data_IF_504348176366
#
_entry.id   IF_504348176366
#
_cell.length_a   1.000
_cell.length_b   1.000
_cell.length_c   1.000
_cell.angle_alpha   90.00
_cell.angle_beta   90.00
_cell.angle_gamma   90.00
#
_symmetry.space_group_name_H-M   'P 1'
#
loop_
_entity.id
_entity.type
_entity.pdbx_description
1 polymer ?
#
# COMPACT_ATOMS: atom_id res chain seq x y z
N UNK A 1 -1.27 23.98 54.01
CA UNK A 1 -1.84 23.15 55.61
C UNK A 1 -3.43 22.35 54.97
N UNK A 2 -2.87 20.72 54.64
CA UNK A 2 -4.05 19.61 54.05
C UNK A 2 -3.94 19.52 52.76
N UNK A 3 -3.86 18.71 52.12
CA UNK A 3 -3.51 17.68 51.67
C UNK A 3 -5.10 16.35 51.69
N UNK A 4 -5.17 16.28 50.31
CA UNK A 4 -5.24 14.86 50.11
C UNK A 4 -5.60 14.51 48.36
N UNK A 5 -4.25 13.98 47.63
CA UNK A 5 -3.99 13.03 47.35
C UNK A 5 -4.54 12.12 46.27
N UNK A 6 -3.86 12.31 45.01
CA UNK A 6 -3.67 10.88 44.21
C UNK A 6 -4.79 10.39 43.30
N UNK A 7 -5.24 10.33 42.16
CA UNK A 7 -4.55 9.29 41.23
C UNK A 7 -4.51 9.37 39.56
N UNK A 8 -3.31 9.49 39.09
CA UNK A 8 -3.49 8.63 37.96
C UNK A 8 -4.25 7.25 37.36
N UNK A 9 -4.26 7.26 35.99
CA UNK A 9 -3.82 6.16 35.38
C UNK A 9 -5.08 6.06 33.73
N UNK A 10 -4.15 5.98 33.01
CA UNK A 10 -4.55 5.06 31.39
C UNK A 10 -4.39 3.45 31.29
N UNK A 11 -5.86 3.39 31.12
CA UNK A 11 -4.98 1.90 30.29
C UNK A 11 -6.62 1.55 29.43
N UNK A 12 -5.94 0.45 28.00
CA UNK A 12 -6.15 -0.04 26.95
C UNK A 12 -7.22 -1.25 27.13
N UNK A 13 -8.07 -1.64 26.10
CA UNK A 13 -8.01 -3.27 25.64
C UNK A 13 -9.66 -3.60 25.60
N UNK A 14 -10.66 -3.46 24.89
CA UNK A 14 -11.79 -4.52 23.84
C UNK A 14 -11.99 -6.02 24.74
N UNK A 15 -13.47 -5.85 24.37
CA UNK A 15 -13.73 -6.97 24.04
C UNK A 15 -14.68 -7.67 25.32
N UNK A 16 -15.99 -7.88 25.07
CA UNK A 16 -17.09 -8.66 26.38
C UNK A 16 -17.41 -10.23 25.18
N UNK A 17 -18.15 -11.42 25.66
CA UNK A 17 -19.32 -10.86 26.74
C UNK A 17 -19.38 -12.59 27.19
N UNK A 18 -20.14 -12.01 28.52
CA UNK A 18 -21.62 -13.23 28.70
C UNK A 18 -21.74 -13.03 30.02
N UNK A 19 -23.23 -11.93 30.57
CA UNK A 19 -24.34 -13.01 31.38
C UNK A 19 -24.31 -14.47 31.76
N UNK A 20 -24.64 -14.24 33.35
CA UNK A 20 -25.27 -13.54 33.82
C UNK A 20 -25.44 -14.73 35.39
N UNK A 21 -26.43 -14.95 36.40
CA UNK A 21 -26.46 -13.97 37.86
C UNK A 21 -26.18 -14.71 38.96
N UNK A 22 -26.01 -14.58 39.94
CA UNK A 22 -27.17 -14.71 41.22
C UNK A 22 -27.13 -14.15 42.54
N UNK A 23 -28.13 -14.14 42.87
CA UNK A 23 -28.75 -13.52 44.46
C UNK A 23 -28.34 -14.32 45.49
N UNK A 24 -28.03 -13.29 46.45
CA UNK A 24 -27.79 -14.18 48.22
C UNK A 24 -29.15 -14.97 48.55
N UNK A 25 -28.53 -16.00 48.76
CA UNK A 25 -29.53 -16.32 50.16
C UNK A 25 -29.55 -16.23 51.41
N UNK A 26 -30.31 -16.11 52.17
CA UNK A 26 -30.44 -16.28 53.65
C UNK A 26 -31.56 -17.28 54.04
N UNK A 27 -31.35 -18.84 54.48
CA UNK A 27 -31.76 -18.95 55.71
C UNK A 27 -32.06 -20.29 55.35
N UNK A 28 -31.28 -21.39 56.51
CA UNK A 28 -32.10 -23.06 56.36
C UNK A 28 -31.30 -23.71 56.52
N UNK A 29 -30.39 -24.25 57.62
CA UNK A 29 -29.92 -25.73 57.76
C UNK A 29 -29.87 -26.66 57.20
N UNK A 30 -28.44 -27.02 56.74
CA UNK A 30 -27.90 -28.88 56.73
C UNK A 30 -28.55 -29.82 55.96
N UNK A 31 -27.70 -30.76 55.15
CA UNK A 31 -26.84 -31.61 55.46
C UNK A 31 -25.88 -31.99 55.38
N UNK A 32 -24.71 -32.59 55.65
CA UNK A 32 -23.30 -33.01 55.55
C UNK A 32 -22.97 -33.27 54.50
N UNK A 33 -21.97 -32.72 53.71
CA UNK A 33 -21.87 -32.66 52.50
C UNK A 33 -20.02 -32.52 52.78
N UNK A 34 -18.96 -33.40 52.17
CA UNK A 34 -17.68 -33.60 51.97
C UNK A 34 -17.11 -32.23 51.27
N UNK A 35 -15.92 -31.92 52.52
CA UNK A 35 -15.40 -30.83 51.74
C UNK A 35 -14.19 -31.38 50.76
N UNK A 36 -14.75 -31.30 49.43
CA UNK A 36 -13.75 -31.22 48.44
C UNK A 36 -13.20 -30.13 48.28
N UNK A 37 -11.78 -29.63 48.49
CA UNK A 37 -10.77 -28.61 48.26
C UNK A 37 -10.98 -28.42 46.43
N UNK A 38 -11.81 -27.86 45.78
CA UNK A 38 -11.17 -27.25 44.43
C UNK A 38 -10.10 -26.30 44.61
N UNK A 39 -8.87 -27.03 44.28
CA UNK A 39 -7.87 -26.20 44.33
C UNK A 39 -8.05 -24.88 42.90
N UNK A 40 -7.66 -23.50 43.68
CA UNK A 40 -7.74 -22.86 42.70
C UNK A 40 -6.34 -22.40 41.72
N UNK A 41 -6.83 -23.33 40.73
CA UNK A 41 -5.70 -23.60 39.67
C UNK A 41 -5.24 -22.16 39.19
N UNK A 42 -4.63 -21.45 39.82
CA UNK A 42 -3.30 -20.32 39.56
C UNK A 42 -2.85 -20.55 37.63
N UNK A 43 -3.63 -19.72 36.86
CA UNK A 43 -2.97 -20.06 35.70
C UNK A 43 -2.85 -18.32 34.91
N UNK A 44 -2.65 -17.44 36.16
CA UNK A 44 -2.09 -16.04 36.00
C UNK A 44 -0.72 -16.00 36.48
N UNK A 45 0.07 -17.45 37.00
CA UNK A 45 1.58 -17.03 36.76
C UNK A 45 2.57 -17.40 35.82
N UNK A 46 1.93 -18.19 34.67
CA UNK A 46 3.08 -18.85 33.68
C UNK A 46 2.90 -17.55 32.87
N UNK A 47 1.96 -16.86 32.31
CA UNK A 47 2.16 -15.99 31.04
C UNK A 47 3.35 -14.65 31.89
N UNK A 48 2.64 -14.73 33.24
CA UNK A 48 4.19 -13.48 33.37
C UNK A 48 5.36 -13.90 33.83
N UNK A 49 5.46 -14.96 34.33
CA UNK A 49 6.95 -15.58 33.93
C UNK A 49 7.68 -15.75 32.75
N UNK A 50 6.48 -16.08 31.74
CA UNK A 50 7.50 -16.49 30.20
C UNK A 50 7.29 -15.12 29.91
N UNK A 51 6.76 -13.63 29.62
CA UNK A 51 7.16 -12.82 29.45
C UNK A 51 8.46 -12.13 30.24
N UNK A 52 8.33 -12.31 30.93
CA UNK A 52 9.81 -11.98 32.21
C UNK A 52 11.08 -12.74 31.45
N UNK A 53 10.99 -13.84 30.96
CA UNK A 53 11.90 -14.89 30.68
C UNK A 53 12.30 -14.60 29.13
N UNK A 54 11.69 -14.19 28.44
CA UNK A 54 11.70 -13.70 27.34
C UNK A 54 12.44 -11.99 27.06
N UNK A 55 11.81 -11.26 27.90
CA UNK A 55 12.70 -10.02 27.84
C UNK A 55 13.95 -10.21 29.04
N UNK A 56 13.97 -11.04 29.56
CA UNK A 56 15.53 -11.58 29.84
C UNK A 56 16.39 -11.90 29.02
N UNK A 57 16.13 -12.89 28.04
CA UNK A 57 16.59 -13.37 26.92
C UNK A 57 17.35 -11.84 25.98
N UNK A 58 15.58 -11.44 25.81
CA UNK A 58 16.16 -10.48 25.17
C UNK A 58 17.15 -9.31 25.21
N UNK A 59 17.24 -8.91 26.68
CA UNK A 59 18.40 -8.21 27.31
C UNK A 59 19.46 -9.03 26.93
N UNK A 60 19.55 -10.05 27.03
CA UNK A 60 20.95 -11.06 26.96
C UNK A 60 21.57 -10.97 25.85
N UNK A 61 20.63 -11.32 25.30
CA UNK A 61 21.09 -11.06 23.42
C UNK A 61 21.20 -9.74 23.16
N UNK A 62 20.91 -8.60 23.10
CA UNK A 62 20.96 -7.12 22.97
C UNK A 62 22.16 -6.88 24.00
N UNK A 63 22.59 -7.47 25.20
CA UNK A 63 23.92 -6.82 25.83
C UNK A 63 25.09 -8.19 25.02
N UNK A 64 24.70 -9.17 24.36
CA UNK A 64 26.05 -9.72 23.92
C UNK A 64 25.93 -9.08 22.21
N UNK A 65 25.15 -8.60 21.45
CA UNK A 65 25.21 -8.15 20.81
C UNK A 65 26.34 -6.54 20.53
N UNK A 66 26.10 -6.08 21.48
CA UNK A 66 26.67 -4.61 21.95
C UNK A 66 28.55 -4.93 22.26
N UNK A 67 28.40 -6.02 22.64
CA UNK A 67 29.79 -6.55 23.53
C UNK A 67 30.72 -7.05 22.41
N UNK A 68 29.85 -7.40 21.36
CA UNK A 68 30.46 -7.92 20.07
C UNK A 68 31.07 -6.75 19.11
N UNK A 69 30.37 -5.43 19.37
CA UNK A 69 30.18 -4.29 18.82
C UNK A 69 31.35 -3.70 19.45
N UNK A 70 31.60 -3.98 20.80
CA UNK A 70 32.34 -2.52 21.50
C UNK A 70 34.05 -3.58 21.25
N UNK A 71 34.14 -5.06 21.13
CA UNK A 71 35.11 -5.73 20.37
C UNK A 71 35.82 -5.58 19.37
N UNK A 72 34.78 -5.28 18.41
CA UNK A 72 34.89 -4.86 17.12
C UNK A 72 35.73 -3.48 16.71
N UNK A 73 34.84 -2.48 17.50
CA UNK A 73 36.17 -1.31 17.91
C UNK A 73 37.51 -1.70 18.68
N UNK A 74 37.33 -1.80 19.21
CA UNK A 74 38.56 -2.34 20.09
C UNK A 74 40.13 -2.79 18.89
N UNK A 75 39.12 -3.99 18.41
CA UNK A 75 40.31 -4.82 17.07
C UNK A 75 40.56 -3.73 16.36
N UNK A 76 39.76 -2.31 16.03
CA UNK A 76 39.59 -1.68 14.54
C UNK A 76 41.03 -0.37 15.38
N UNK A 77 40.95 -0.21 16.69
CA UNK A 77 41.85 0.65 16.95
C UNK A 77 43.45 0.05 17.33
N UNK A 78 43.27 -1.30 17.29
CA UNK A 78 44.82 -2.57 17.38
C UNK A 78 45.07 -2.85 16.07
N UNK A 79 44.59 -2.62 15.01
CA UNK A 79 44.93 -3.07 13.58
C UNK A 79 46.18 -2.30 13.06
N UNK A 80 47.30 -2.79 12.75
CA UNK A 80 48.38 -1.48 11.91
C UNK A 80 48.04 -1.00 10.63
N UNK A 81 48.54 -0.30 10.29
CA UNK A 81 47.95 0.28 9.07
C UNK A 81 48.03 -0.89 7.89
N UNK A 82 48.95 -1.11 7.73
CA UNK A 82 49.15 -2.63 6.66
C UNK A 82 48.42 -4.00 7.19
N UNK A 83 47.56 -3.83 8.17
CA UNK A 83 46.36 -5.02 7.82
C UNK A 83 45.30 -4.20 7.15
N UNK A 84 45.41 -2.64 7.65
CA UNK A 84 43.68 -2.03 7.15
C UNK A 84 43.83 -1.72 5.56
N UNK A 85 45.14 -1.70 5.30
CA UNK A 85 44.94 -2.28 3.74
C UNK A 85 44.77 -3.37 2.83
N UNK A 86 44.56 -4.12 3.33
CA UNK A 86 44.48 -5.81 3.18
C UNK A 86 43.01 -5.92 3.61
N UNK A 87 42.21 -5.25 4.22
CA UNK A 87 41.04 -5.52 4.86
C UNK A 87 39.70 -4.86 4.17
N UNK A 88 39.95 -4.50 2.75
CA UNK A 88 39.28 -4.04 1.64
C UNK A 88 38.37 -3.10 2.21
N UNK A 89 38.48 -2.28 2.91
CA UNK A 89 37.82 -1.58 3.53
C UNK A 89 37.28 -0.04 2.51
N UNK A 90 36.22 0.19 3.02
CA UNK A 90 35.35 0.91 1.94
C UNK A 90 35.96 2.79 3.15
N UNK A 91 35.91 3.79 1.98
CA UNK A 91 36.47 5.42 2.52
C UNK A 91 35.31 5.62 3.48
N UNK A 92 36.25 6.33 4.45
CA UNK A 92 35.29 7.22 5.60
C UNK A 92 34.42 7.80 4.96
N UNK A 93 33.02 8.32 5.19
CA UNK A 93 32.70 8.92 4.58
C UNK A 93 31.47 8.97 3.45
N UNK A 94 31.70 7.60 3.14
CA UNK A 94 31.34 7.02 1.81
C UNK A 94 29.16 7.37 2.07
N UNK A 95 28.68 7.81 1.42
CA UNK A 95 27.19 7.73 0.88
C UNK A 95 26.87 6.99 0.05
N UNK A 96 25.33 7.01 -0.24
CA UNK A 96 24.75 6.39 -1.08
C UNK A 96 23.39 7.43 -1.38
N UNK A 97 23.45 8.05 -2.90
CA UNK A 97 22.51 8.52 -2.87
C UNK A 97 20.98 8.14 -3.59
N UNK A 98 20.42 8.28 -3.42
CA UNK A 98 19.01 7.48 -3.73
C UNK A 98 17.98 8.77 -4.60
N UNK A 99 17.92 8.37 -6.04
CA UNK A 99 16.78 9.54 -6.54
C UNK A 99 15.67 8.67 -7.74
N UNK A 100 14.39 9.26 -7.58
CA UNK A 100 13.61 8.60 -8.59
C UNK A 100 14.02 9.48 -10.03
N UNK A 101 13.75 9.01 -10.99
CA UNK A 101 14.36 9.89 -12.52
C UNK A 101 13.39 8.73 -13.38
N UNK A 102 12.64 9.50 -13.99
CA UNK A 102 11.64 9.41 -15.32
C UNK A 102 12.34 9.13 -16.59
N UNK A 103 12.23 8.26 -16.94
CA UNK A 103 12.66 8.17 -18.70
C UNK A 103 11.13 8.19 -19.54
N UNK A 104 11.28 9.20 -19.96
CA UNK A 104 10.19 9.76 -20.73
C UNK A 104 10.00 9.41 -22.09
N UNK A 105 11.64 8.48 -22.57
CA UNK A 105 11.28 7.77 -23.85
C UNK A 105 11.02 6.16 -23.62
N UNK A 106 11.25 6.04 -23.08
CA UNK A 106 10.99 4.35 -22.42
C UNK A 106 10.09 4.30 -21.16
N UNK A 107 9.18 5.63 -21.11
CA UNK A 107 8.14 5.50 -20.31
C UNK A 107 8.10 4.87 -18.86
N UNK A 108 8.92 4.92 -18.42
CA UNK A 108 9.41 4.35 -17.16
C UNK A 108 10.13 5.23 -15.99
N UNK A 109 9.62 4.45 -14.98
CA UNK A 109 10.04 5.09 -13.37
C UNK A 109 11.36 4.62 -13.40
N UNK A 110 12.68 4.82 -12.49
CA UNK A 110 13.67 4.32 -11.95
C UNK A 110 14.05 4.73 -11.00
N UNK A 111 14.40 3.75 -10.10
CA UNK A 111 15.59 4.44 -8.84
C UNK A 111 16.55 4.40 -9.20
N UNK A 112 17.37 5.02 -8.85
CA UNK A 112 18.74 5.02 -9.30
C UNK A 112 19.55 5.65 -7.85
N UNK A 113 20.28 4.80 -7.79
CA UNK A 113 21.15 4.44 -6.88
C UNK A 113 22.50 4.70 -7.30
N UNK A 114 23.37 5.69 -6.33
CA UNK A 114 24.36 6.00 -6.59
C UNK A 114 25.64 6.02 -5.29
N UNK A 115 26.77 5.22 -5.15
CA UNK A 115 27.63 5.48 -4.26
C UNK A 115 29.13 6.82 -4.40
N UNK A 116 28.84 7.19 -3.35
CA UNK A 116 30.56 8.08 -3.48
C UNK A 116 31.77 7.25 -3.63
N UNK A 117 32.42 7.90 -3.79
CA UNK A 117 34.15 7.21 -3.32
C UNK A 117 34.32 6.07 -5.03
N UNK A 118 33.73 5.81 -5.69
CA UNK A 118 33.69 4.75 -7.03
C UNK A 118 33.46 3.72 -6.25
N UNK A 119 32.59 3.38 -5.07
CA UNK A 119 32.25 2.28 -4.46
C UNK A 119 31.32 1.48 -4.99
N UNK A 120 31.51 -0.20 -5.18
CA UNK A 120 31.16 -0.88 -5.77
C UNK A 120 29.52 -1.34 -5.47
N UNK A 121 28.89 -1.02 -6.04
CA UNK A 121 27.67 -1.57 -5.24
C UNK A 121 27.21 -3.15 -6.05
N UNK A 122 27.43 -4.05 -4.96
CA UNK A 122 27.51 -5.40 -4.58
C UNK A 122 25.49 -6.16 -4.88
N UNK A 123 24.95 -5.59 -4.30
CA UNK A 123 23.13 -5.75 -4.30
C UNK A 123 22.45 -4.62 -3.79
N UNK A 124 21.50 -4.23 -3.72
CA UNK A 124 20.34 -3.50 -3.38
C UNK A 124 18.99 -4.51 -3.14
N UNK A 125 18.80 -4.44 -1.76
CA UNK A 125 17.05 -4.79 -1.06
C UNK A 125 16.29 -3.38 -1.00
N UNK A 126 15.21 -3.46 -2.38
CA UNK A 126 14.15 -2.33 -1.64
C UNK A 126 13.39 -2.94 -1.02
N UNK A 127 12.23 -2.69 -0.10
CA UNK A 127 11.35 -3.14 0.44
C UNK A 127 10.03 -2.25 0.73
N UNK A 128 8.55 -2.46 0.24
CA UNK A 128 7.77 -1.98 -0.34
C UNK A 128 6.34 -2.72 -0.29
N UNK A 129 5.65 -2.12 0.59
CA UNK A 129 4.24 -2.69 0.34
C UNK A 129 3.85 -2.53 -0.81
N UNK A 130 2.96 -3.25 -1.87
CA UNK A 130 2.17 -3.29 -2.98
C UNK A 130 3.01 -2.27 -4.17
N UNK A 131 4.56 -2.18 -4.12
CA UNK A 131 4.80 -1.96 -4.92
C UNK A 131 6.06 -3.39 -5.59
N UNK A 132 6.08 -4.06 -5.49
CA UNK A 132 6.87 -5.26 -5.63
C UNK A 132 5.84 -6.48 -6.00
N UNK A 133 6.25 -7.70 -6.54
CA UNK A 133 5.70 -9.02 -6.33
C UNK A 133 5.80 -9.61 -5.02
N UNK A 134 5.48 -9.28 -3.98
CA UNK A 134 5.53 -9.54 -2.42
C UNK A 134 6.10 -8.06 -1.93
N UNK A 135 6.95 -8.41 -0.92
CA UNK A 135 7.26 -7.21 0.27
C UNK A 135 8.39 -6.71 -0.29
N UNK A 136 9.40 -7.39 -0.83
CA UNK A 136 11.04 -7.02 -1.20
C UNK A 136 11.22 -7.02 -2.63
N UNK A 137 12.03 -6.05 -3.14
CA UNK A 137 12.54 -6.49 -4.25
C UNK A 137 14.21 -6.92 -4.27
N UNK A 138 14.68 -7.57 -4.70
CA UNK A 138 16.05 -7.93 -4.49
C UNK A 138 17.06 -7.95 -5.82
N UNK A 139 17.83 -6.78 -6.35
CA UNK A 139 18.75 -6.99 -7.27
C UNK A 139 20.28 -7.12 -7.30
N UNK A 140 20.70 -8.07 -7.59
CA UNK A 140 21.94 -8.22 -7.82
C UNK A 140 22.60 -8.55 -9.17
N UNK A 141 23.05 -8.07 -9.44
CA UNK A 141 24.44 -7.84 -11.01
C UNK A 141 24.98 -9.12 -11.06
N UNK A 142 24.84 -9.56 -12.18
CA UNK A 142 25.57 -10.69 -12.32
C UNK A 142 26.74 -9.97 -12.82
N UNK A 143 26.94 -8.97 -13.41
CA UNK A 143 28.41 -8.50 -13.82
C UNK A 143 28.39 -6.91 -13.91
N UNK A 144 29.75 -7.03 -12.89
CA UNK A 144 29.72 -5.50 -12.93
C UNK A 144 30.65 -5.06 -13.60
N UNK A 145 30.02 -4.14 -14.52
CA UNK A 145 30.77 -2.93 -15.62
C UNK A 145 30.71 -1.51 -15.11
N UNK A 146 32.38 -1.18 -15.48
CA UNK A 146 32.82 -0.42 -14.97
C UNK A 146 32.86 -0.39 -13.09
N UNK A 147 33.16 1.19 -12.49
CA UNK A 147 33.24 1.14 -11.58
C UNK A 147 32.08 -0.02 -10.45
N UNK A 148 30.86 0.06 -11.31
CA UNK A 148 30.08 -0.26 -10.39
C UNK A 148 28.56 0.18 -9.18
N UNK A 149 29.45 1.81 -9.44
CA UNK A 149 28.86 2.54 -8.21
C UNK A 149 27.55 3.26 -8.37
N UNK A 150 26.91 2.82 -9.63
CA UNK A 150 25.75 3.32 -10.01
C UNK A 150 24.49 2.00 -10.60
N UNK A 151 23.33 1.91 -10.08
CA UNK A 151 22.84 1.28 -10.39
C UNK A 151 21.50 2.01 -10.91
N UNK A 152 20.58 1.33 -11.60
CA UNK A 152 18.97 1.90 -11.56
C UNK A 152 18.15 0.54 -11.83
N UNK A 153 17.08 0.96 -11.08
CA UNK A 153 16.38 -0.69 -10.97
C UNK A 153 14.77 0.17 -11.50
N UNK A 154 13.94 -0.35 -12.64
CA UNK A 154 12.91 0.00 -12.76
C UNK A 154 12.01 -0.11 -11.44
N UNK A 155 10.68 0.81 -11.57
CA UNK A 155 9.84 0.59 -10.88
C UNK A 155 8.31 0.93 -11.63
N UNK A 156 7.55 -0.38 -11.00
CA UNK A 156 6.22 -0.46 -12.04
C UNK A 156 5.44 0.05 -10.90
N UNK A 157 4.51 1.03 -11.16
CA UNK A 157 3.55 1.55 -9.98
C UNK A 157 1.90 0.97 -10.59
N UNK A 158 1.25 0.03 -10.52
CA UNK A 158 -0.18 -0.17 -11.06
C UNK A 158 -1.20 0.45 -10.26
N UNK A 159 -0.57 1.19 -9.13
CA UNK A 159 -1.72 1.48 -8.49
C UNK A 159 -1.68 3.01 -7.57
N UNK A 160 -2.22 3.96 -7.40
CA UNK A 160 -2.48 5.36 -7.28
C UNK A 160 -2.33 5.32 -5.82
N UNK A 161 -0.88 4.77 -5.45
CA UNK A 161 -1.23 4.98 -3.73
C UNK A 161 0.66 5.45 -3.34
N UNK A 162 0.71 6.48 -2.23
CA UNK A 162 1.90 6.88 -1.64
C UNK A 162 2.65 5.27 -1.21
N UNK A 163 3.89 5.61 -1.54
CA UNK A 163 4.42 4.39 -0.93
C UNK A 163 5.59 5.30 -0.38
N UNK A 164 6.10 4.01 0.71
CA UNK A 164 8.15 4.46 1.08
C UNK A 164 8.62 3.39 0.65
N UNK A 165 9.59 3.53 0.43
CA UNK A 165 10.52 2.20 -0.02
C UNK A 165 11.90 2.43 1.02
N UNK A 166 11.92 1.52 1.76
CA UNK A 166 13.19 0.56 2.37
C UNK A 166 14.49 0.26 1.37
N UNK A 167 15.41 0.89 1.43
CA UNK A 167 16.52 0.36 0.67
C UNK A 167 17.61 0.13 1.57
N UNK A 168 17.82 -0.88 1.36
CA UNK A 168 19.27 -1.74 1.89
C UNK A 168 20.61 -1.82 0.82
N UNK A 169 21.25 -1.07 0.71
CA UNK A 169 22.42 -1.14 -0.30
C UNK A 169 23.86 -2.04 0.27
N UNK A 170 24.20 -2.80 -0.71
CA UNK A 170 25.48 -3.64 -0.08
C UNK A 170 26.47 -2.84 -1.07
N UNK A 171 27.29 -2.36 -0.34
CA UNK A 171 28.85 -1.42 -0.72
C UNK A 171 30.01 -2.71 -0.35
N UNK A 172 31.06 -2.58 -1.24
CA UNK A 172 32.60 -2.75 -1.63
C UNK A 172 32.75 -3.46 -2.30
N UNK A 173 34.23 -3.21 -2.31
CA UNK A 173 35.71 -4.07 -3.28
C UNK A 173 34.84 -5.04 -3.88
N UNK A 174 35.54 -5.71 -5.43
CA UNK A 174 34.44 -7.08 -5.69
C UNK A 174 35.79 -8.10 -5.30
N UNK A 175 36.22 -8.04 -4.65
CA UNK A 175 37.46 -8.59 -4.08
C UNK A 175 37.02 -9.66 -2.48
N UNK A 176 36.11 -8.46 -2.22
CA UNK A 176 35.56 -8.53 -0.70
C UNK A 176 34.53 -9.38 -0.09
N UNK A 177 34.92 -10.13 0.61
CA UNK A 177 33.82 -11.18 1.28
C UNK A 177 33.27 -10.48 2.74
N UNK A 178 33.33 -9.53 2.58
CA UNK A 178 32.85 -8.40 4.23
C UNK A 178 31.90 -7.08 3.54
N UNK A 179 30.41 -7.10 3.34
CA UNK A 179 29.71 -5.58 2.76
C UNK A 179 29.55 -4.83 3.62
N UNK A 180 29.65 -3.84 3.35
CA UNK A 180 28.54 -3.02 4.34
C UNK A 180 27.50 -2.69 3.68
N UNK A 181 26.55 -2.32 4.88
CA UNK A 181 25.10 -2.05 4.46
C UNK A 181 24.64 -0.90 4.63
N UNK A 182 24.45 0.08 3.82
CA UNK A 182 23.67 1.36 3.97
C UNK A 182 22.04 1.26 3.63
N UNK A 183 21.51 1.95 4.81
CA UNK A 183 20.17 1.60 5.38
C UNK A 183 20.23 3.64 4.37
N UNK A 184 18.76 3.21 3.41
CA UNK A 184 18.11 4.46 3.10
C UNK A 184 16.75 4.26 3.00
N UNK A 185 15.79 5.49 2.99
CA UNK A 185 14.38 5.69 2.56
C UNK A 185 14.17 6.77 1.49
N UNK A 186 13.49 6.33 0.50
CA UNK A 186 12.81 7.04 -0.27
C UNK A 186 11.54 7.25 -0.29
N UNK A 187 10.16 8.53 -0.74
CA UNK A 187 9.06 8.19 -0.53
C UNK A 187 8.92 8.36 -2.20
N UNK A 188 7.42 7.20 -2.41
CA UNK A 188 7.32 7.63 -3.73
C UNK A 188 5.59 8.18 -3.43
N UNK A 189 5.06 9.39 -4.26
CA UNK A 189 4.11 10.29 -4.68
C UNK A 189 2.75 9.05 -4.88
N UNK A 190 1.61 9.61 -4.56
CA UNK A 190 0.86 9.16 -5.21
C UNK A 190 0.17 8.25 -6.69
N UNK A 191 0.50 9.50 -7.23
CA UNK A 191 0.51 9.23 -8.49
C UNK A 191 2.06 9.51 -9.16
N UNK A 192 2.79 8.94 -9.01
CA UNK A 192 4.18 8.68 -9.22
C UNK A 192 3.86 7.43 -11.01
N UNK A 193 2.75 7.02 -11.26
CA UNK A 193 2.60 6.64 -12.94
C UNK A 193 2.81 8.04 -13.55
N UNK A 194 2.32 8.83 -13.41
CA UNK A 194 2.45 10.33 -14.15
C UNK A 194 3.02 10.83 -14.30
N UNK A 195 4.18 11.38 -15.50
CA UNK A 195 5.13 12.22 -15.43
C UNK A 195 4.97 13.60 -16.17
N UNK A 196 5.01 15.10 -15.80
CA UNK A 196 4.57 15.76 -15.98
C UNK A 196 5.23 16.26 -17.55
N UNK A 197 4.42 16.40 -18.35
CA UNK A 197 4.97 16.97 -20.23
C UNK A 197 4.91 18.49 -19.91
N UNK A 198 5.74 19.26 -20.49
CA UNK A 198 6.32 20.48 -21.05
C UNK A 198 5.21 20.79 -22.21
N UNK A 199 5.22 22.06 -22.30
CA UNK A 199 4.42 21.98 -23.56
C UNK A 199 4.71 21.86 -25.11
N UNK A 200 5.57 21.73 -24.92
CA UNK A 200 6.34 21.41 -26.41
C UNK A 200 6.00 19.94 -26.47
N UNK A 201 5.92 19.10 -25.82
CA UNK A 201 5.93 17.77 -25.99
C UNK A 201 4.61 17.52 -26.37
N UNK A 202 4.69 16.21 -27.06
CA UNK A 202 3.27 15.65 -27.92
C UNK A 202 1.84 15.31 -26.48
N UNK A 203 1.04 15.45 -27.32
CA UNK A 203 -0.24 15.32 -26.33
C UNK A 203 -1.46 15.00 -26.77
N UNK A 204 -1.52 13.66 -26.29
CA UNK A 204 -3.43 13.61 -26.86
C UNK A 204 -4.66 13.93 -25.61
N UNK A 205 -5.16 14.36 -26.02
CA UNK A 205 -6.27 14.96 -24.92
C UNK A 205 -7.36 13.95 -24.57
N UNK A 206 -7.49 13.33 -23.77
CA UNK A 206 -8.22 12.46 -22.90
C UNK A 206 -9.55 13.29 -23.34
N UNK A 207 -10.73 12.41 -24.63
CA UNK A 207 -12.25 12.44 -24.41
C UNK A 207 -13.22 12.79 -23.03
N UNK A 208 -12.72 11.90 -22.19
CA UNK A 208 -13.66 11.35 -21.06
C UNK A 208 -13.09 12.90 -19.80
N UNK A 209 -14.16 12.93 -19.21
CA UNK A 209 -13.62 14.37 -18.11
C UNK A 209 -14.27 14.31 -16.99
N UNK A 210 -13.81 14.85 -15.80
CA UNK A 210 -14.76 14.83 -14.60
C UNK A 210 -14.52 16.21 -14.32
N UNK A 211 -15.61 17.52 -14.58
CA UNK A 211 -15.66 18.40 -13.60
C UNK A 211 -16.28 18.91 -12.55
N UNK A 212 -15.67 19.73 -11.83
CA UNK A 212 -15.76 20.25 -10.39
C UNK A 212 -15.98 21.40 -10.23
N UNK A 213 -16.63 22.27 -9.30
CA UNK A 213 -16.44 23.87 -8.84
C UNK A 213 -15.19 23.58 -7.37
N UNK A 214 -14.41 24.47 -7.41
CA UNK A 214 -13.74 24.65 -6.51
C UNK A 214 -13.11 25.77 -6.36
N UNK A 215 -13.16 27.20 -5.56
CA UNK A 215 -12.86 27.52 -5.11
C UNK A 215 -10.77 27.74 -4.83
N UNK A 216 -10.09 27.79 -5.00
CA UNK A 216 -8.80 27.53 -4.48
C UNK A 216 -7.83 27.99 -5.94
N UNK A 217 -6.99 28.85 -5.29
CA UNK A 217 -5.82 29.69 -6.00
C UNK A 217 -4.77 28.36 -6.49
N UNK A 218 -4.73 29.25 -8.24
CA UNK A 218 -3.39 28.16 -8.66
C UNK A 218 -2.32 27.56 -7.78
N UNK A 219 -1.90 28.28 -7.77
CA UNK A 219 -0.55 28.54 -6.57
C UNK A 219 -1.08 26.68 -5.25
N UNK A 220 -2.24 27.23 -4.69
CA UNK A 220 -2.39 25.88 -4.09
C UNK A 220 -2.84 24.73 -4.67
N UNK A 221 -3.21 24.80 -5.44
CA UNK A 221 -3.47 23.55 -6.65
C UNK A 221 -1.93 23.19 -7.01
N UNK A 222 -1.06 24.16 -7.72
CA UNK A 222 -0.15 23.39 -8.11
C UNK A 222 0.76 22.86 -6.64
N UNK A 223 0.83 23.55 -5.44
CA UNK A 223 1.31 22.78 -4.26
C UNK A 223 0.71 21.17 -3.91
N UNK A 224 -0.13 21.23 -4.14
CA UNK A 224 -1.13 19.77 -3.90
C UNK A 224 -0.42 18.78 -5.37
N UNK A 225 -0.26 19.32 -6.70
CA UNK A 225 0.34 18.76 -7.75
C UNK A 225 1.35 18.86 -7.13
N UNK A 226 2.50 18.85 -6.68
CA UNK A 226 3.79 19.11 -6.34
C UNK A 226 4.18 17.74 -5.25
N UNK A 227 3.02 18.04 -4.59
CA UNK A 227 2.91 17.07 -3.03
C UNK A 227 2.94 15.49 -3.52
N UNK A 228 1.53 15.33 -4.54
CA UNK A 228 1.08 14.27 -5.26
C UNK A 228 1.69 13.41 -6.31
N UNK A 229 2.59 14.35 -7.29
CA UNK A 229 2.65 13.74 -8.72
C UNK A 229 4.34 14.11 -8.85
N UNK A 230 5.14 13.32 -9.58
CA UNK A 230 6.54 13.49 -9.62
C UNK A 230 6.70 14.30 -10.66
N UNK A 231 7.22 15.45 -9.90
CA UNK A 231 8.01 16.75 -10.56
C UNK A 231 8.98 16.89 -10.99
N UNK A 232 9.84 16.75 -11.65
CA UNK A 232 11.51 16.84 -11.89
C UNK A 232 11.54 18.60 -12.37
N UNK A 233 10.46 19.16 -12.64
CA UNK A 233 11.01 20.84 -12.98
C UNK A 233 10.31 21.33 -12.31
N UNK A 234 10.99 22.57 -12.16
CA UNK A 234 10.33 24.16 -11.25
C UNK A 234 9.21 24.41 -12.56
N UNK A 235 7.70 23.73 -12.28
CA UNK A 235 6.96 24.19 -13.34
C UNK A 235 6.91 25.77 -13.13
N UNK A 236 6.74 26.85 -14.36
CA UNK A 236 6.57 27.85 -13.91
C UNK A 236 4.91 28.19 -14.74
N UNK A 237 4.28 28.33 -13.22
CA UNK A 237 3.21 28.56 -13.20
C UNK A 237 3.38 30.44 -13.30
N UNK A 238 2.27 31.23 -13.95
CA UNK A 238 2.00 32.71 -13.91
C UNK A 238 1.10 32.95 -12.86
N UNK A 239 0.89 32.96 -11.66
CA UNK A 239 0.00 32.90 -10.20
C UNK A 239 -1.23 34.63 -10.86
N UNK A 240 -0.95 35.28 -12.07
CA UNK A 240 -2.05 35.89 -11.99
C UNK A 240 -2.86 35.23 -13.34
N UNK A 241 -2.34 34.39 -14.07
CA UNK A 241 -3.29 33.75 -15.28
C UNK A 241 -4.01 32.77 -14.45
N UNK A 242 -5.36 33.42 -14.88
CA UNK A 242 -7.12 32.86 -14.84
C UNK A 242 -6.95 31.34 -15.08
N UNK A 243 -6.42 30.58 -16.06
CA UNK A 243 -6.10 29.67 -16.71
C UNK A 243 -5.45 28.49 -15.86
N UNK A 244 -4.76 27.69 -14.97
CA UNK A 244 -4.01 26.59 -14.80
C UNK A 244 -3.90 25.34 -16.15
N UNK A 245 -2.86 25.26 -16.92
CA UNK A 245 -2.96 23.93 -17.26
C UNK A 245 -2.37 22.91 -17.01
N UNK A 246 -2.42 21.86 -16.84
CA UNK A 246 -0.80 20.80 -16.15
C UNK A 246 -1.25 19.11 -16.83
N UNK A 247 -0.53 18.95 -17.79
CA UNK A 247 -0.20 18.20 -18.83
C UNK A 247 0.56 16.83 -18.45
N UNK A 248 0.03 15.00 -18.12
CA UNK A 248 0.85 14.13 -17.84
C UNK A 248 0.54 13.30 -18.37
N UNK A 249 1.87 12.00 -18.78
CA UNK A 249 1.90 11.06 -19.88
C UNK A 249 2.23 10.34 -18.89
N UNK A 250 1.24 9.44 -19.24
CA UNK A 250 1.01 7.77 -18.14
C UNK A 250 2.66 7.13 -18.67
N UNK A 251 2.72 6.50 -17.48
CA UNK A 251 4.08 5.25 -17.07
C UNK A 251 3.89 3.93 -17.62
N UNK A 252 4.64 2.99 -17.81
CA UNK A 252 4.53 1.81 -18.08
C UNK A 252 3.66 0.97 -18.28
N UNK A 253 2.53 0.11 -17.34
CA UNK A 253 1.72 -0.39 -17.46
C UNK A 253 0.98 0.01 -18.20
N UNK A 254 0.61 1.79 -18.13
CA UNK A 254 -0.89 2.45 -18.33
C UNK A 254 -0.35 3.21 -19.69
N UNK A 255 0.27 3.03 -20.38
CA UNK A 255 1.38 3.64 -21.92
C UNK A 255 -0.64 3.90 -22.76
N UNK A 256 -0.48 5.35 -23.50
CA UNK A 256 -1.80 6.16 -23.83
C UNK A 256 -2.76 6.14 -22.62
N UNK A 257 -2.18 6.44 -21.09
CA UNK A 257 -3.18 6.95 -20.39
C UNK A 257 -2.67 8.26 -19.92
N UNK A 258 -2.85 9.35 -20.79
CA UNK A 258 -3.04 10.75 -20.91
C UNK A 258 -3.59 11.25 -19.40
N UNK A 259 -3.23 12.36 -19.06
CA UNK A 259 -3.83 13.05 -18.00
C UNK A 259 -3.92 14.47 -18.14
N UNK A 260 -5.11 15.27 -17.65
CA UNK A 260 -4.63 16.55 -18.03
C UNK A 260 -5.52 17.36 -17.07
N UNK A 261 -4.94 18.10 -16.27
CA UNK A 261 -5.80 18.85 -15.18
C UNK A 261 -5.74 20.37 -15.44
N UNK A 262 -7.28 20.91 -16.21
CA UNK A 262 -7.42 22.48 -16.45
C UNK A 262 -8.35 22.77 -14.70
N UNK A 263 -7.57 24.46 -14.59
CA UNK A 263 -8.37 25.32 -13.17
C UNK A 263 -8.36 26.67 -14.12
N UNK A 264 -9.21 26.85 -13.68
CA UNK A 264 -10.51 28.16 -14.11
C UNK A 264 -10.31 28.98 -12.75
N UNK A 265 -9.52 29.97 -12.52
CA UNK A 265 -9.56 30.83 -11.29
C UNK A 265 -10.31 31.50 -10.84
N UNK A 266 -11.23 32.13 -11.79
CA UNK A 266 -12.33 33.22 -12.20
C UNK A 266 -13.26 32.81 -11.34
N UNK A 267 -13.98 31.37 -11.98
CA UNK A 267 -15.10 30.53 -11.98
C UNK A 267 -14.69 29.63 -10.48
N UNK A 268 -13.78 29.13 -10.42
CA UNK A 268 -13.51 27.91 -9.52
C UNK A 268 -13.55 26.95 -10.10
N UNK A 269 -13.65 26.70 -11.61
CA UNK A 269 -14.14 25.38 -12.30
C UNK A 269 -12.86 24.42 -12.98
N UNK A 270 -12.69 23.03 -12.49
CA UNK A 270 -11.47 22.65 -12.24
C UNK A 270 -12.04 21.28 -13.07
N UNK A 271 -11.10 20.71 -14.14
CA UNK A 271 -11.35 19.99 -15.34
C UNK A 271 -10.46 18.93 -15.20
N UNK A 272 -10.78 17.48 -15.08
CA UNK A 272 -10.01 16.26 -14.83
C UNK A 272 -10.20 15.67 -16.02
N UNK A 273 -9.18 15.52 -17.19
CA UNK A 273 -8.97 14.95 -18.21
C UNK A 273 -8.55 13.45 -18.16
N UNK A 274 -9.22 12.46 -18.08
CA UNK A 274 -8.88 10.68 -18.18
C UNK A 274 -9.51 9.69 -18.66
N UNK A 275 -9.46 8.99 -19.07
CA UNK A 275 -10.28 7.86 -19.51
C UNK A 275 -10.32 6.68 -18.64
N UNK A 276 -10.42 6.87 -17.43
CA UNK A 276 -9.74 5.91 -16.58
C UNK A 276 -10.88 6.44 -15.16
N UNK A 277 -11.90 5.82 -15.27
CA UNK A 277 -12.66 6.67 -13.65
C UNK A 277 -11.98 6.36 -12.39
N UNK A 278 -11.52 4.69 -12.08
CA UNK A 278 -10.99 4.82 -10.81
C UNK A 278 -10.11 5.80 -10.73
N UNK A 279 -8.72 6.34 -11.50
CA UNK A 279 -7.69 7.32 -11.48
C UNK A 279 -8.58 8.52 -11.02
N UNK A 280 -9.49 8.80 -12.14
CA UNK A 280 -10.14 10.61 -12.33
C UNK A 280 -10.62 10.12 -10.90
N UNK A 281 -11.07 9.15 -10.04
CA UNK A 281 -12.08 9.15 -8.55
C UNK A 281 -11.16 9.71 -7.37
N UNK A 282 -9.82 8.79 -7.39
CA UNK A 282 -8.44 8.47 -6.98
C UNK A 282 -8.09 10.09 -7.04
N UNK A 283 -7.78 10.99 -8.23
CA UNK A 283 -7.77 12.03 -8.27
C UNK A 283 -8.35 13.09 -7.22
N UNK A 284 -10.02 13.06 -7.85
CA UNK A 284 -10.50 13.88 -6.98
C UNK A 284 -10.64 13.68 -5.32
N UNK A 285 -10.71 12.76 -5.32
CA UNK A 285 -10.23 12.30 -3.43
C UNK A 285 -9.00 12.59 -3.12
N UNK A 286 -7.90 12.61 -3.63
CA UNK A 286 -7.08 13.22 -3.19
C UNK A 286 -6.88 14.69 -2.63
N UNK A 287 -7.56 15.30 -4.10
CA UNK A 287 -7.53 16.55 -4.20
C UNK A 287 -8.50 17.02 -3.27
N UNK A 288 -9.25 16.47 -2.30
CA UNK A 288 -10.48 16.53 -1.26
C UNK A 288 -10.05 16.69 -0.18
N UNK A 289 -9.22 15.56 -0.12
CA UNK A 289 -8.03 15.48 1.48
C UNK A 289 -7.49 16.68 1.59
N UNK A 290 -6.65 16.78 0.54
CA UNK A 290 -5.78 17.90 0.73
C UNK A 290 -6.34 19.36 1.08
N UNK A 291 -7.30 19.43 0.74
CA UNK A 291 -7.94 20.87 0.80
C UNK A 291 -8.94 20.42 1.69
N UNK A 292 -9.22 19.47 2.28
CA UNK A 292 -10.29 19.34 3.83
C UNK A 292 -11.80 19.35 2.94
N UNK A 293 -12.25 18.96 1.78
CA UNK A 293 -13.06 19.07 1.64
C UNK A 293 -14.38 18.12 1.68
N UNK A 294 -15.00 18.22 2.47
CA UNK A 294 -16.19 16.87 3.01
C UNK A 294 -17.33 16.52 1.98
N UNK A 295 -17.35 17.45 0.94
CA UNK A 295 -18.65 17.29 -0.07
C UNK A 295 -18.28 18.03 -1.00
N UNK A 296 -18.55 17.26 -2.22
CA UNK A 296 -17.69 18.12 -3.70
C UNK A 296 -19.00 17.16 -4.80
N UNK A 297 -19.83 17.87 -5.21
CA UNK A 297 -20.47 17.57 -6.54
C UNK A 297 -19.36 17.39 -7.78
N UNK A 298 -19.63 16.35 -8.27
CA UNK A 298 -18.92 16.37 -9.87
C UNK A 298 -19.57 15.83 -11.19
N UNK A 299 -19.00 17.02 -12.35
CA UNK A 299 -20.11 16.15 -13.34
C UNK A 299 -18.95 15.57 -14.29
N UNK A 300 -19.38 14.03 -14.29
CA UNK A 300 -18.65 13.15 -15.32
C UNK A 300 -19.28 12.71 -16.56
N UNK A 301 -18.36 12.86 -17.58
CA UNK A 301 -18.40 12.39 -18.56
C UNK A 301 -17.26 11.39 -19.49
N UNK A 302 -18.31 9.77 -18.87
CA UNK A 302 -17.22 8.51 -19.56
C UNK A 302 -17.66 8.10 -21.01
N UNK A 303 -18.43 8.51 -21.79
CA UNK A 303 -18.50 7.74 -23.21
C UNK A 303 -18.63 6.47 -23.75
N UNK A 304 -17.22 6.12 -23.23
CA UNK A 304 -17.01 4.90 -24.16
C UNK A 304 -17.10 3.26 -22.81
N UNK A 305 -17.17 4.56 -21.83
CA UNK A 305 -17.27 3.50 -20.49
C UNK A 305 -19.15 3.32 -20.23
N UNK A 306 -19.78 4.33 -20.59
CA UNK A 306 -21.25 4.52 -20.49
C UNK A 306 -21.51 3.40 -21.30
N UNK A 307 -21.28 3.68 -22.91
CA UNK A 307 -21.77 2.74 -23.85
C UNK A 307 -21.25 1.24 -23.79
N UNK A 308 -20.45 0.71 -22.94
CA UNK A 308 -20.11 -0.68 -22.42
C UNK A 308 -21.07 -0.88 -21.15
N UNK A 309 -21.50 -0.03 -20.53
CA UNK A 309 -22.78 -0.37 -19.36
C UNK A 309 -23.78 -0.52 -20.35
N UNK A 310 -24.47 0.22 -21.11
CA UNK A 310 -25.68 0.24 -21.85
C UNK A 310 -25.57 -1.32 -22.59
N UNK A 311 -24.29 -1.84 -23.21
CA UNK A 311 -24.70 -3.21 -24.17
C UNK A 311 -24.87 -4.21 -22.72
N UNK A 312 -24.10 -4.08 -21.93
CA UNK A 312 -24.42 -5.01 -21.18
C UNK A 312 -25.72 -4.87 -20.53
N UNK A 313 -25.86 -3.95 -20.03
CA UNK A 313 -28.00 -3.68 -19.80
C UNK A 313 -28.65 -4.58 -20.97
N UNK A 314 -28.09 -4.05 -21.86
CA UNK A 314 -29.21 -5.22 -22.93
C UNK A 314 -29.03 -6.56 -23.33
N UNK A 315 -27.70 -7.02 -22.58
CA UNK A 315 -27.39 -8.52 -23.09
C UNK A 315 -28.12 -9.30 -21.60
N UNK A 316 -27.74 -8.25 -20.38
CA UNK A 316 -28.59 -8.84 -19.19
C UNK A 316 -30.32 -8.98 -19.23
N UNK A 317 -30.94 -8.03 -19.82
CA UNK A 317 -32.37 -8.48 -20.29
C UNK A 317 -32.67 -9.65 -20.97
N UNK A 318 -31.91 -9.91 -21.61
CA UNK A 318 -32.14 -11.18 -22.83
C UNK A 318 -31.65 -12.06 -21.99
N UNK A 319 -30.39 -12.60 -21.30
CA UNK A 319 -30.37 -13.39 -20.20
C UNK A 319 -31.82 -13.69 -19.23
N UNK A 320 -32.38 -12.78 -18.58
CA UNK A 320 -33.00 -13.05 -17.79
C UNK A 320 -34.52 -13.31 -18.50
N UNK A 321 -34.85 -12.87 -19.71
CA UNK A 321 -35.77 -13.66 -20.42
C UNK A 321 -35.77 -15.15 -20.60
N UNK A 322 -34.33 -15.50 -21.13
CA UNK A 322 -33.85 -17.01 -21.06
C UNK A 322 -33.86 -17.58 -19.98
N UNK A 323 -33.48 -17.06 -18.68
CA UNK A 323 -33.93 -18.17 -17.32
C UNK A 323 -35.18 -17.88 -17.19
N UNK A 324 -35.99 -17.15 -17.42
CA UNK A 324 -37.30 -17.25 -17.11
C UNK A 324 -38.21 -18.62 -17.85
N UNK A 325 -37.89 -18.46 -19.43
CA UNK A 325 -38.35 -19.17 -19.93
C UNK A 325 -37.75 -20.81 -19.45
N UNK A 326 -36.73 -20.85 -19.06
CA UNK A 326 -36.01 -22.24 -18.64
C UNK A 326 -36.45 -22.57 -17.53
N UNK A 327 -36.84 -21.87 -16.37
CA UNK A 327 -37.55 -21.67 -15.18
C UNK A 327 -39.10 -22.56 -15.45
N UNK A 328 -39.37 -21.62 -16.20
CA UNK A 328 -41.08 -22.13 -16.65
C UNK A 328 -40.98 -23.65 -17.14
N UNK A 329 -40.20 -24.03 -18.52
CA UNK A 329 -40.17 -24.89 -18.73
C UNK A 329 -39.92 -26.48 -17.73
N UNK A 330 -38.59 -25.71 -16.64
CA UNK A 330 -38.24 -26.69 -15.52
C UNK A 330 -39.32 -26.73 -14.47
N UNK A 331 -40.38 -25.90 -14.30
CA UNK A 331 -41.43 -26.12 -13.55
C UNK A 331 -42.80 -27.07 -13.92
N UNK A 332 -42.71 -27.06 -15.68
CA UNK A 332 -43.45 -28.08 -16.27
C UNK A 332 -43.55 -29.13 -16.33
N UNK A 333 -41.79 -28.91 -16.70
CA UNK A 333 -41.36 -30.93 -15.99
C UNK A 333 -41.65 -31.37 -14.92
N UNK A 334 -41.21 -30.37 -14.02
CA UNK A 334 -41.17 -31.40 -12.54
C UNK A 334 -42.71 -31.56 -12.50
N UNK A 335 -43.89 -30.77 -12.72
CA UNK A 335 -45.04 -31.38 -12.73
C UNK A 335 -45.55 -32.05 -12.97
N UNK A 336 -45.05 -32.41 -14.70
CA UNK A 336 -45.55 -33.88 -15.53
C UNK A 336 -44.74 -34.49 -14.33
N UNK A 337 -43.52 -34.56 -14.19
CA UNK A 337 -42.82 -35.88 -13.19
C UNK A 337 -43.67 -36.33 -12.29
N UNK A 338 -43.75 -35.16 -11.27
CA UNK A 338 -45.02 -35.22 -10.20
C UNK A 338 -46.38 -36.68 -10.21
N UNK A 339 -46.74 -35.81 -11.69
CA UNK A 339 -48.16 -36.75 -12.04
C UNK A 339 -47.37 -38.42 -13.19
N UNK A 340 -46.57 -38.31 -13.51
CA UNK A 340 -46.25 -39.82 -13.74
C UNK A 340 -45.68 -40.39 -12.35
N UNK A 341 -44.96 -40.30 -11.55
CA UNK A 341 -44.90 -40.83 -10.26
C UNK A 341 -45.80 -41.26 -9.71
N UNK A 342 -47.19 -40.18 -9.34
CA UNK A 342 -48.39 -40.34 -9.08
C UNK A 342 -49.53 -41.74 -9.67
N UNK A 343 -49.09 -41.52 -11.11
CA UNK A 343 -50.38 -42.62 -11.92
C UNK A 343 -49.31 -44.31 -11.71
N UNK A 344 -47.97 -43.48 -11.90
CA UNK A 344 -46.89 -44.99 -11.39
C UNK A 344 -47.11 -46.28 -10.69
N UNK A 345 -47.40 -45.05 -9.01
CA UNK A 345 -47.64 -45.23 -7.65
C UNK A 345 -48.92 -46.06 -7.57
N UNK A 346 -50.28 -45.21 -8.20
CA UNK A 346 -51.15 -45.65 -8.30
C UNK A 346 -51.55 -47.33 -9.34
N UNK A 347 -50.68 -47.49 -10.12
CA UNK A 347 -50.90 -48.96 -10.85
C UNK A 347 -50.18 -49.76 -10.59
N UNK A 348 -49.42 -49.58 -9.47
CA UNK A 348 -48.52 -50.47 -8.44
C UNK A 348 -49.67 -50.83 -7.51
N UNK A 349 -50.39 -50.61 -6.86
CA UNK A 349 -51.58 -50.46 -5.85
C UNK A 349 -53.04 -50.87 -6.26
N UNK A 350 -53.28 -51.06 -7.43
CA UNK A 350 -54.23 -51.58 -8.26
C UNK A 350 -54.21 -53.09 -8.77
N UNK A 351 -53.17 -53.26 -8.80
CA UNK A 351 -52.17 -54.90 -9.02
C UNK A 351 -52.75 -54.87 -11.05
N UNK A 352 -52.58 -53.32 -11.23
CA UNK A 352 -52.58 -54.04 -12.86
C UNK A 352 -51.06 -54.36 -13.58
N UNK A 353 -50.28 -55.26 -13.30
CA UNK A 353 -49.07 -55.28 -13.54
C UNK A 353 -49.39 -56.84 -14.54
#
# INVERSE_FOLDING_TARGET
>A
MREKWCNQATLIGALGPLVTPICLNSDGVNPMVWFIFHGYNNSRPKELVDKTQETLHLFGQKKHNLLIELSNFEQEEQLSESEKEKDFRIPIGTSVECKLFVSKSDRNLYLVLEASHEVCIRGVIAFAEGLFEGESYIWIPKLIEGNGDRVQIPIITEKDMANEIHIRTFLGPQESNKLSVFETALSIPRFARFCVLQTEDAFSAPKSYVEVSIKIRNQRILDWVMDTFLIDIDYPIDPEEDLMEIRFLGLASKRDQELCIKHFQSDGKTIIYHECMETAGNIIQSLCDYFVIDTLEAHAEFPDKFAEVEEICNELDSMYDVRDRLTTDLTEKQTLLMEVVVRAEDAIVIDDM
#
